data_IF_000911931029
#
_entry.id   IF_000911931029
#
_cell.length_a   1.000
_cell.length_b   1.000
_cell.length_c   1.000
_cell.angle_alpha   90.00
_cell.angle_beta   90.00
_cell.angle_gamma   90.00
#
_symmetry.space_group_name_H-M   'P 1'
#
loop_
_entity.id
_entity.type
_entity.pdbx_description
1 polymer ?
#
# COMPACT_ATOMS: atom_id res chain seq x y z
N UNK A 1 8.90 15.81 -13.15
CA UNK A 1 7.84 15.53 -11.94
C UNK A 1 8.07 14.42 -11.41
N UNK A 2 8.44 13.97 -10.26
CA UNK A 2 8.03 12.86 -9.70
C UNK A 2 6.79 12.25 -9.73
N UNK A 3 5.88 11.25 -10.38
CA UNK A 3 4.46 11.40 -10.27
C UNK A 3 4.26 10.25 -9.07
N UNK A 4 5.09 10.17 -7.85
CA UNK A 4 4.44 9.57 -6.98
C UNK A 4 4.21 10.86 -6.03
N UNK A 5 2.57 10.49 -5.57
CA UNK A 5 1.91 11.11 -4.57
C UNK A 5 1.63 11.13 -2.92
N UNK A 6 2.00 12.23 -2.19
CA UNK A 6 2.11 12.28 -0.98
C UNK A 6 0.92 11.43 -0.09
N UNK A 7 0.74 10.57 0.81
CA UNK A 7 -0.43 10.20 1.67
C UNK A 7 -1.48 11.43 1.74
N UNK A 8 -0.54 12.33 2.92
CA UNK A 8 -1.03 13.38 3.46
C UNK A 8 -1.21 14.67 2.64
N UNK A 9 -1.44 14.23 0.94
CA UNK A 9 -1.74 14.91 0.32
C UNK A 9 -3.22 14.93 -0.15
N UNK A 10 -2.87 13.53 -0.75
CA UNK A 10 -4.04 13.15 -1.23
C UNK A 10 -4.28 11.63 -1.10
N UNK A 11 -5.40 10.93 -0.85
CA UNK A 11 -5.49 9.76 -0.94
C UNK A 11 -6.22 9.12 -2.13
N UNK A 12 -5.88 8.06 -2.23
CA UNK A 12 -6.67 7.16 -3.37
C UNK A 12 -8.06 6.66 -3.31
N UNK A 13 -8.83 6.99 -4.48
CA UNK A 13 -10.31 6.02 -3.79
C UNK A 13 -10.13 4.79 -2.95
N UNK A 14 -11.63 4.49 -2.58
CA UNK A 14 -11.69 3.27 -1.84
C UNK A 14 -11.42 2.32 -2.77
N UNK A 15 -10.96 0.91 -2.21
CA UNK A 15 -10.43 -0.19 -2.89
C UNK A 15 -9.46 0.16 -4.31
N UNK A 16 -9.03 1.51 -4.38
CA UNK A 16 -7.99 1.82 -6.01
C UNK A 16 -7.23 0.92 -5.57
N UNK A 17 -6.53 0.20 -6.62
CA UNK A 17 -5.36 -0.43 -6.54
C UNK A 17 -4.28 0.42 -7.41
N UNK A 18 -3.04 0.51 -6.43
CA UNK A 18 -2.10 1.49 -6.76
C UNK A 18 -0.84 0.92 -6.73
N UNK A 19 0.62 1.56 -7.12
CA UNK A 19 1.97 1.35 -6.62
C UNK A 19 2.37 2.32 -5.43
N UNK A 20 2.24 1.48 -4.06
CA UNK A 20 2.65 2.23 -2.99
C UNK A 20 3.90 2.28 -2.42
N UNK A 21 4.56 2.96 -1.69
CA UNK A 21 5.97 3.35 -1.53
C UNK A 21 6.26 2.71 0.00
N UNK A 22 6.64 2.03 0.66
CA UNK A 22 6.88 2.21 2.03
C UNK A 22 8.32 2.03 2.57
N UNK A 23 9.31 2.67 2.91
CA UNK A 23 10.50 2.97 3.43
C UNK A 23 10.60 1.89 3.97
N UNK A 24 12.23 0.58 3.54
CA UNK A 24 12.78 -0.32 4.58
C UNK A 24 11.70 -1.43 4.50
N UNK A 25 11.21 -1.78 3.69
CA UNK A 25 9.61 -2.79 4.07
C UNK A 25 10.20 -4.22 3.16
N UNK A 26 9.94 -5.13 4.47
CA UNK A 26 11.28 -6.45 4.39
C UNK A 26 9.72 -7.30 3.99
N UNK A 27 10.40 -8.14 2.93
CA UNK A 27 9.66 -8.86 2.38
C UNK A 27 10.42 -10.17 2.08
N UNK A 28 9.43 -10.90 3.70
CA UNK A 28 10.13 -12.56 3.44
C UNK A 28 10.32 -13.69 2.49
N UNK A 29 11.11 -14.65 2.12
CA UNK A 29 11.07 -15.43 1.33
C UNK A 29 10.43 -16.88 1.64
N UNK A 30 9.81 -17.20 0.88
CA UNK A 30 9.21 -18.50 1.38
C UNK A 30 10.26 -19.78 1.32
N UNK A 31 9.41 -20.13 2.58
CA UNK A 31 10.57 -21.34 3.15
C UNK A 31 12.09 -21.41 3.16
N UNK A 32 11.74 -20.06 3.75
CA UNK A 32 13.02 -19.56 4.45
C UNK A 32 13.06 -18.91 5.88
N UNK A 33 13.31 -19.58 6.91
CA UNK A 33 12.98 -18.68 7.93
C UNK A 33 13.74 -17.70 8.51
N UNK A 34 13.01 -16.30 9.03
CA UNK A 34 14.36 -15.19 9.10
C UNK A 34 15.05 -14.41 7.82
N UNK A 35 14.93 -14.69 6.84
CA UNK A 35 15.41 -14.09 5.77
C UNK A 35 14.35 -13.63 4.70
N UNK A 36 14.78 -11.85 4.27
CA UNK A 36 13.81 -11.32 3.92
C UNK A 36 14.72 -10.31 2.89
N UNK A 37 13.84 -9.64 1.87
CA UNK A 37 14.47 -8.82 1.13
C UNK A 37 14.09 -7.37 1.08
N UNK A 38 14.45 -6.54 0.90
CA UNK A 38 14.09 -4.96 1.21
C UNK A 38 13.53 -4.94 -0.17
N UNK A 39 12.07 -4.53 -0.42
CA UNK A 39 10.85 -4.32 -1.45
C UNK A 39 10.05 -3.18 -0.75
N UNK A 40 10.49 -1.79 -1.16
CA UNK A 40 9.93 -1.01 -1.32
C UNK A 40 8.82 -0.34 -2.08
N UNK A 41 8.92 -0.91 -3.26
CA UNK A 41 7.44 -0.68 -4.03
C UNK A 41 6.77 -1.68 -4.05
N UNK A 42 5.34 -1.78 -3.68
CA UNK A 42 4.28 -2.43 -3.60
C UNK A 42 3.20 -2.36 -4.01
N UNK A 43 2.57 -3.34 -4.49
CA UNK A 43 0.95 -2.95 -5.17
C UNK A 43 0.34 -3.61 -4.14
N UNK A 44 -0.38 -2.68 -3.78
CA UNK A 44 -2.11 -2.79 -2.70
C UNK A 44 -3.33 -1.88 -3.41
N UNK A 45 -4.18 -2.37 -2.48
CA UNK A 45 -5.30 -1.62 -2.66
C UNK A 45 -5.68 -0.66 -1.12
N UNK A 46 -5.91 0.70 -1.42
CA UNK A 46 -6.50 1.46 -0.61
C UNK A 46 -7.94 1.13 0.08
N UNK A 47 -7.52 1.01 1.44
CA UNK A 47 -9.43 0.67 2.48
C UNK A 47 -9.22 1.88 3.17
N UNK A 48 -10.47 2.81 2.44
CA UNK A 48 -11.10 3.76 3.06
C UNK A 48 -11.71 3.30 4.30
N UNK A 49 -11.70 4.04 5.57
CA UNK A 49 -11.99 3.96 6.79
C UNK A 49 -12.73 2.40 7.37
N UNK A 50 -11.05 1.49 7.45
CA UNK A 50 -11.36 0.17 6.96
C UNK A 50 -11.41 0.12 8.63
N UNK A 51 -11.03 1.11 9.81
CA UNK A 51 -11.03 0.71 11.03
C UNK A 51 -12.29 1.53 11.68
N UNK A 52 -13.14 2.33 10.90
CA UNK A 52 -14.01 3.76 11.44
C UNK A 52 -15.24 2.81 12.27
N UNK A 53 -15.12 1.06 12.11
CA UNK A 53 -16.19 0.75 13.60
C UNK A 53 -15.39 -0.11 14.60
N UNK A 54 -13.72 0.26 14.70
CA UNK A 54 -12.94 -0.09 16.00
C UNK A 54 -11.98 0.90 16.50
N UNK A 55 -12.48 1.76 17.53
CA UNK A 55 -12.03 2.81 18.11
C UNK A 55 -10.84 2.57 18.64
N UNK A 56 -10.61 1.39 18.90
CA UNK A 56 -9.32 1.07 19.78
C UNK A 56 -8.34 0.42 18.71
N UNK A 57 -8.56 0.00 17.75
CA UNK A 57 -7.80 -0.09 16.43
C UNK A 57 -7.49 1.19 15.27
N UNK A 58 -8.59 2.19 15.21
CA UNK A 58 -8.31 2.78 14.93
C UNK A 58 -7.49 4.05 15.48
N UNK A 59 -7.51 4.09 16.97
CA UNK A 59 -6.56 5.02 17.46
C UNK A 59 -5.07 4.36 17.28
N UNK A 60 -4.94 3.18 17.12
CA UNK A 60 -3.72 2.85 17.01
C UNK A 60 -2.64 2.94 15.70
N UNK A 61 -3.54 2.83 14.94
CA UNK A 61 -3.60 2.66 12.98
C UNK A 61 -3.89 3.46 12.23
N UNK A 62 -4.42 4.24 12.87
CA UNK A 62 -5.00 5.38 11.91
C UNK A 62 -6.42 4.83 11.44
N UNK A 63 -7.38 5.36 10.74
CA UNK A 63 -8.55 4.81 9.84
C UNK A 63 -8.61 3.82 8.83
N UNK A 64 -7.66 4.19 8.19
CA UNK A 64 -7.42 3.79 6.59
C UNK A 64 -6.20 2.62 6.54
N UNK A 65 -6.34 1.62 5.55
CA UNK A 65 -5.63 0.62 5.62
C UNK A 65 -4.95 0.13 4.57
N UNK A 66 -4.11 -0.28 4.30
CA UNK A 66 -3.59 -1.05 2.76
C UNK A 66 -3.71 -2.34 2.90
N UNK A 67 -4.58 -3.37 2.01
CA UNK A 67 -4.61 -4.22 1.58
C UNK A 67 -3.29 -4.98 0.55
N UNK A 68 -2.46 -5.72 1.00
CA UNK A 68 -1.96 -6.01 0.06
C UNK A 68 -2.53 -7.50 -1.30
N UNK A 69 -2.05 -7.81 -2.11
CA UNK A 69 -2.17 -9.54 -2.81
C UNK A 69 -1.60 -9.84 -2.13
N UNK A 70 -2.73 -10.94 -1.11
CA UNK A 70 -1.95 -12.18 -0.28
C UNK A 70 -2.08 -11.60 0.96
N UNK A 71 -0.88 -11.71 1.91
CA UNK A 71 -0.40 -11.02 2.92
C UNK A 71 0.23 -10.13 3.33
N UNK A 72 0.78 -9.58 2.18
CA UNK A 72 1.45 -8.14 2.55
C UNK A 72 0.35 -7.02 2.80
N UNK A 73 -0.24 -7.28 4.07
CA UNK A 73 -0.83 -6.18 4.22
C UNK A 73 -0.18 -4.60 5.40
N UNK A 74 -0.48 -3.73 5.42
CA UNK A 74 0.49 -2.69 5.53
C UNK A 74 -1.00 -1.53 6.84
N UNK A 75 -0.08 -1.38 7.57
CA UNK A 75 -1.17 -0.57 8.60
C UNK A 75 -1.12 0.67 7.74
N UNK A 76 -1.66 2.10 7.69
CA UNK A 76 -1.85 3.12 7.23
C UNK A 76 -0.39 4.00 7.23
N UNK A 77 0.31 4.34 8.11
CA UNK A 77 1.27 4.86 8.38
C UNK A 77 2.78 4.32 7.86
N UNK A 78 2.45 2.77 7.07
CA UNK A 78 3.52 2.34 6.68
C UNK A 78 4.09 2.91 5.24
N UNK A 79 3.07 3.53 5.02
CA UNK A 79 2.96 3.92 3.09
C UNK A 79 3.45 5.57 3.43
N UNK A 80 4.15 5.72 2.55
CA UNK A 80 4.54 6.98 2.38
C UNK A 80 3.87 7.54 1.22
N UNK A 81 4.60 7.28 0.01
CA UNK A 81 3.33 7.92 -1.23
C UNK A 81 2.97 6.55 -2.05
N UNK A 82 2.14 6.99 -2.96
CA UNK A 82 1.43 6.08 -3.71
C UNK A 82 1.62 6.72 -5.05
N UNK A 83 1.25 6.10 -6.50
CA UNK A 83 0.96 6.17 -7.63
C UNK A 83 -0.06 5.66 -8.27
N UNK A 84 -0.83 5.91 -8.93
CA UNK A 84 -1.92 5.04 -10.00
C UNK A 84 -0.93 4.01 -10.47
N UNK A 85 -1.53 2.52 -10.67
CA UNK A 85 -0.73 1.88 -11.97
C UNK A 85 -1.17 2.80 -13.15
N UNK A 86 -0.17 2.36 -13.90
CA UNK A 86 0.21 2.70 -15.20
C UNK A 86 -0.74 1.98 -16.39
N UNK A 87 -1.69 3.10 -16.98
CA UNK A 87 -2.04 2.07 -17.95
C UNK A 87 -1.31 1.08 -18.96
N UNK A 88 -1.74 0.09 -19.53
CA UNK A 88 -1.41 -0.78 -20.42
C UNK A 88 -1.19 -0.33 -21.89
N UNK A 89 -0.27 -0.11 -22.58
CA UNK A 89 0.14 -0.09 -24.16
C UNK A 89 -1.18 -0.34 -24.67
N UNK A 90 -1.47 0.60 -25.80
CA UNK A 90 -2.62 0.30 -26.75
C UNK A 90 -2.29 -0.82 -27.69
N UNK A 91 -2.43 -1.80 -27.83
CA UNK A 91 -2.28 -3.04 -28.84
C UNK A 91 -2.66 -2.55 -30.17
N UNK A 92 -2.44 -1.59 -31.27
CA UNK A 92 -3.21 -1.51 -32.38
C UNK A 92 -2.78 -2.93 -33.34
N UNK A 93 -4.28 -3.68 -33.14
CA UNK A 93 -4.52 -4.60 -34.16
C UNK A 93 -3.82 -4.68 -35.71
#
# INVERSE_FOLDING_TARGET
MSDWIDIEKELPSDNQRVIAFIPDNKAFLPGMELEFEIREVMVLHFRKNFYKGNEEKSKKYGIHFWSGEGNSNHFFNDVTHWKAIPEGPEILD
#
